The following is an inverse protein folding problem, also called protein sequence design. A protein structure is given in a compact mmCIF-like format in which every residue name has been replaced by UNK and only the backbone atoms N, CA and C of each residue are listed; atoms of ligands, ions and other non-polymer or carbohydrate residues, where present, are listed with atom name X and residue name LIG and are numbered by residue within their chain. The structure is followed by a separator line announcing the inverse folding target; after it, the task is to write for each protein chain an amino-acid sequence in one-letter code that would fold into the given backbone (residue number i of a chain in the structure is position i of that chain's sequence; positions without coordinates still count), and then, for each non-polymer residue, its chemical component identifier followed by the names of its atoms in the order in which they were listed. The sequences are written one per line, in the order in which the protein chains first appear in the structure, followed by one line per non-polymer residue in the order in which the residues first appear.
data_IF_879155240838
#
_entry.id   IF_879155240838
#
_cell.length_a   1.000
_cell.length_b   1.000
_cell.length_c   1.000
_cell.angle_alpha   90.00
_cell.angle_beta   90.00
_cell.angle_gamma   90.00
#
_symmetry.space_group_name_H-M   'P 1'
#
loop_
_entity.id
_entity.type
_entity.pdbx_description
1 polymer ?
#
# COMPACT_ATOMS: atom_id res chain seq x y z
N UNK A 1 18.79 -24.63 -10.07
CA UNK A 1 19.04 -23.52 -10.01
C UNK A 1 18.60 -23.13 -8.30
N UNK A 2 19.60 -22.02 -8.26
CA UNK A 2 20.19 -21.18 -6.90
C UNK A 2 19.26 -19.55 -7.03
N UNK A 3 17.93 -19.33 -5.95
CA UNK A 3 17.00 -18.13 -6.24
C UNK A 3 17.55 -17.77 -4.99
N UNK A 4 17.30 -16.28 -4.52
CA UNK A 4 18.12 -15.50 -3.33
C UNK A 4 16.39 -15.02 -3.00
N UNK A 5 15.81 -14.84 -1.89
CA UNK A 5 14.54 -14.28 -1.44
C UNK A 5 14.92 -13.39 -0.19
N UNK A 6 14.57 -12.42 -0.53
CA UNK A 6 15.12 -11.02 0.54
C UNK A 6 13.97 -10.46 0.89
N UNK A 7 13.50 -10.62 2.33
CA UNK A 7 12.18 -10.25 2.77
C UNK A 7 11.54 -11.26 2.99
N UNK A 8 11.04 -11.37 4.50
CA UNK A 8 10.13 -13.11 4.30
C UNK A 8 8.76 -12.42 5.39
N UNK A 9 8.02 -11.20 4.70
CA UNK A 9 7.03 -10.94 5.02
C UNK A 9 5.87 -11.34 4.13
N UNK A 10 4.55 -11.24 4.26
CA UNK A 10 3.18 -12.01 3.73
C UNK A 10 3.74 -12.19 2.06
N UNK A 11 4.11 -11.75 1.54
CA UNK A 11 4.20 -12.46 0.09
C UNK A 11 5.43 -12.89 0.11
N UNK A 12 6.89 -12.65 0.25
CA UNK A 12 8.13 -12.85 -0.10
C UNK A 12 8.37 -14.20 0.63
N UNK A 13 7.44 -14.76 1.64
CA UNK A 13 7.32 -16.39 2.65
C UNK A 13 6.74 -16.99 1.58
N UNK A 14 5.99 -16.11 0.95
CA UNK A 14 4.53 -17.12 -0.02
C UNK A 14 5.33 -17.70 -1.15
N UNK A 15 6.17 -16.62 -1.34
CA UNK A 15 6.90 -16.83 -2.91
C UNK A 15 8.20 -17.67 -3.02
N UNK A 16 8.62 -17.61 -1.27
CA UNK A 16 9.96 -18.28 -1.27
C UNK A 16 9.60 -20.07 -1.27
N UNK A 17 8.29 -20.25 -0.60
CA UNK A 17 7.81 -21.80 -0.09
C UNK A 17 7.38 -22.06 -1.21
N UNK A 18 6.31 -21.56 -2.56
CA UNK A 18 5.99 -21.87 -3.70
C UNK A 18 7.74 -22.23 -4.32
N UNK A 19 8.44 -21.50 -4.78
CA UNK A 19 9.56 -21.72 -5.77
C UNK A 19 10.17 -23.38 -4.84
N UNK A 20 10.43 -23.12 -3.73
CA UNK A 20 11.29 -24.41 -3.12
C UNK A 20 9.70 -25.67 -3.36
N UNK A 21 8.82 -25.67 -3.57
CA UNK A 21 8.15 -26.75 -4.29
C UNK A 21 7.83 -26.78 -5.51
N UNK A 22 8.46 -26.13 -6.49
CA UNK A 22 8.64 -26.21 -7.93
C UNK A 22 10.46 -26.84 -8.31
N UNK A 23 10.79 -27.14 -7.00
CA UNK A 23 12.29 -27.90 -6.96
C UNK A 23 13.32 -26.48 -7.12
N UNK A 24 13.30 -25.64 -6.61
CA UNK A 24 14.27 -24.65 -6.54
C UNK A 24 15.27 -24.77 -5.48
N UNK A 25 16.38 -24.53 -5.30
CA UNK A 25 17.00 -24.45 -3.99
C UNK A 25 17.21 -22.82 -3.89
N UNK A 26 16.54 -22.60 -2.99
CA UNK A 26 15.83 -21.51 -2.45
C UNK A 26 16.27 -21.03 -0.94
N UNK A 27 17.31 -19.73 -1.08
CA UNK A 27 18.03 -19.13 -0.21
C UNK A 27 17.85 -17.66 0.41
N UNK A 28 17.23 -17.73 1.51
CA UNK A 28 16.59 -16.43 2.16
C UNK A 28 17.32 -15.72 3.10
N UNK A 29 17.03 -14.12 3.14
CA UNK A 29 17.14 -13.72 4.19
C UNK A 29 16.35 -12.46 4.34
N UNK A 30 16.25 -12.20 5.49
CA UNK A 30 15.28 -10.87 6.18
C UNK A 30 16.04 -10.91 7.77
N UNK A 31 15.43 -8.95 7.59
CA UNK A 31 16.55 -8.39 8.40
C UNK A 31 15.83 -8.43 10.29
N UNK A 32 14.94 -9.19 10.33
CA UNK A 32 14.85 -9.96 11.58
C UNK A 32 15.01 -11.66 11.17
N UNK A 33 16.23 -12.26 12.18
CA UNK A 33 16.11 -13.68 11.60
C UNK A 33 14.94 -14.65 11.65
N UNK A 34 14.91 -15.62 10.66
CA UNK A 34 13.62 -16.30 11.06
C UNK A 34 14.20 -17.79 11.04
N UNK A 35 13.67 -19.00 11.90
CA UNK A 35 13.88 -20.36 11.47
C UNK A 35 13.20 -20.83 10.14
N UNK A 36 13.31 -20.53 9.04
CA UNK A 36 13.07 -21.33 7.66
C UNK A 36 14.31 -21.65 7.59
N UNK A 37 14.56 -22.59 6.29
CA UNK A 37 15.22 -23.49 5.53
C UNK A 37 15.92 -22.50 4.89
N UNK A 38 17.78 -22.69 4.38
CA UNK A 38 18.67 -22.21 3.81
C UNK A 38 18.27 -20.51 4.38
N UNK A 39 18.04 -20.14 5.52
CA UNK A 39 18.58 -18.74 6.04
C UNK A 39 19.59 -18.48 5.91
N UNK A 40 20.09 -17.22 5.57
CA UNK A 40 21.67 -17.10 5.21
C UNK A 40 21.80 -15.35 6.51
N UNK A 41 23.11 -15.40 6.98
CA UNK A 41 23.49 -14.13 7.89
C UNK A 41 23.87 -13.05 7.25
N UNK A 42 24.05 -13.21 5.66
CA UNK A 42 23.86 -11.43 5.27
C UNK A 42 23.81 -11.67 3.80
N UNK A 43 23.44 -10.30 3.47
CA UNK A 43 23.00 -10.06 1.68
C UNK A 43 24.33 -10.67 1.11
N UNK A 44 25.84 -10.44 1.13
CA UNK A 44 26.48 -10.30 0.68
C UNK A 44 26.79 -12.01 0.26
N UNK A 45 25.97 -13.12 1.43
CA UNK A 45 26.39 -14.06 1.20
C UNK A 45 24.89 -14.61 0.40
N UNK A 46 23.58 -14.31 0.04
CA UNK A 46 22.89 -14.33 -1.04
C UNK A 46 23.10 -14.03 -2.12
N UNK A 47 24.22 -12.90 -2.68
CA UNK A 47 24.71 -12.49 -3.74
C UNK A 47 25.84 -13.87 -4.09
N UNK A 48 26.66 -14.32 -3.06
CA UNK A 48 27.75 -15.34 -3.27
C UNK A 48 26.94 -16.16 -4.16
N UNK A 49 25.99 -16.72 -3.53
CA UNK A 49 25.24 -18.08 -3.28
C UNK A 49 24.28 -18.33 -4.92
N UNK A 50 23.57 -17.09 -4.88
CA UNK A 50 22.45 -17.05 -6.17
C UNK A 50 22.76 -15.90 -7.00
N UNK A 51 22.14 -16.54 -8.12
CA UNK A 51 22.21 -15.73 -9.38
C UNK A 51 21.09 -15.14 -9.33
N UNK A 52 20.00 -15.16 -9.51
CA UNK A 52 18.71 -14.49 -9.03
C UNK A 52 18.26 -14.20 -7.66
N UNK A 53 17.36 -12.88 -7.51
CA UNK A 53 18.05 -12.46 -6.48
C UNK A 53 16.69 -11.37 -6.35
N UNK A 54 15.52 -11.69 -5.23
CA UNK A 54 14.24 -11.47 -5.79
C UNK A 54 13.62 -10.82 -4.23
N UNK A 55 13.41 -9.37 -4.18
CA UNK A 55 13.95 -8.46 -3.41
C UNK A 55 12.26 -7.97 -2.77
N UNK A 56 11.47 -8.40 -1.73
CA UNK A 56 10.57 -7.90 -1.06
C UNK A 56 10.74 -6.93 0.29
N UNK A 57 11.20 -6.06 0.09
CA UNK A 57 11.12 -4.72 0.98
C UNK A 57 9.97 -3.80 1.45
N UNK A 58 9.57 -3.30 2.31
CA UNK A 58 8.72 -2.37 2.93
C UNK A 58 8.63 -1.14 2.38
N UNK A 59 10.05 -0.39 1.97
CA UNK A 59 9.61 0.90 1.99
C UNK A 59 11.64 1.28 0.70
N UNK A 60 10.95 2.36 0.53
CA UNK A 60 12.21 3.33 -0.80
C UNK A 60 13.51 3.05 0.49
N UNK A 61 13.86 3.34 1.79
CA UNK A 61 14.89 3.31 2.06
C UNK A 61 14.96 2.12 2.52
N UNK A 62 14.61 0.89 2.89
CA UNK A 62 15.10 -0.90 2.45
C UNK A 62 15.17 -1.25 1.39
N UNK A 63 14.65 -0.68 -0.04
CA UNK A 63 15.22 -0.95 -1.02
C UNK A 63 16.61 -0.47 -1.36
N UNK A 64 16.72 0.30 -1.45
CA UNK A 64 18.27 1.03 -1.53
C UNK A 64 19.44 0.87 -0.41
N UNK A 65 18.76 0.78 0.64
CA UNK A 65 19.69 -0.17 1.78
C UNK A 65 20.31 -1.53 1.16
N UNK A 66 19.32 -2.31 0.76
CA UNK A 66 19.52 -3.54 0.59
C UNK A 66 20.30 -3.95 -0.70
N UNK A 67 20.38 -3.12 -2.20
CA UNK A 67 20.88 -2.58 -2.79
C UNK A 67 22.33 -2.23 -2.97
N UNK A 68 22.72 -1.53 -1.87
CA UNK A 68 23.56 -0.99 -1.77
C UNK A 68 24.55 -1.77 -1.12
N UNK A 69 24.09 -2.71 0.11
CA UNK A 69 25.42 -3.88 0.66
C UNK A 69 25.22 -4.86 -0.27
N UNK A 70 24.06 -4.96 -1.14
CA UNK A 70 24.22 -6.34 -2.22
C UNK A 70 25.10 -6.21 -3.33
N UNK A 71 25.40 -4.79 -3.28
CA UNK A 71 26.77 -4.15 -4.67
C UNK A 71 27.75 -4.54 -4.64
N UNK A 72 28.24 -4.51 -3.35
CA UNK A 72 29.93 -4.91 -2.75
C UNK A 72 29.79 -6.42 -3.25
N UNK A 73 29.31 -7.40 -3.55
CA UNK A 73 29.34 -8.49 -4.49
C UNK A 73 28.64 -9.00 -6.02
N UNK A 74 28.08 -7.81 -6.41
CA UNK A 74 27.74 -7.99 -7.38
C UNK A 74 28.26 -8.12 -8.79
N UNK A 75 28.03 -8.92 -9.59
CA UNK A 75 28.77 -8.88 -10.75
C UNK A 75 27.95 -9.65 -12.00
N UNK A 76 28.37 -8.93 -12.77
CA UNK A 76 27.25 -9.26 -14.58
C UNK A 76 26.51 -10.34 -14.68
N UNK A 77 27.04 -11.64 -13.70
CA UNK A 77 25.60 -12.87 -13.37
C UNK A 77 24.74 -12.85 -12.92
N UNK A 78 24.61 -11.84 -12.18
CA UNK A 78 23.48 -11.33 -11.16
C UNK A 78 22.10 -11.06 -11.87
N UNK A 79 20.80 -10.75 -11.80
CA UNK A 79 20.03 -10.49 -11.69
C UNK A 79 18.90 -10.24 -10.85
N UNK A 80 18.48 -8.96 -10.21
CA UNK A 80 18.23 -8.77 -9.30
C UNK A 80 16.37 -8.18 -9.83
N UNK A 81 15.27 -8.99 -8.94
CA UNK A 81 14.18 -8.67 -9.56
C UNK A 81 13.39 -7.69 -8.12
N UNK A 82 13.34 -5.98 -8.15
CA UNK A 82 12.74 -5.55 -6.97
C UNK A 82 11.00 -5.76 -7.67
N UNK A 83 10.58 -6.47 -5.88
CA UNK A 83 9.09 -6.39 -5.97
C UNK A 83 8.56 -5.10 -5.50
N UNK A 84 8.99 -4.52 -4.23
CA UNK A 84 8.63 -3.24 -3.99
C UNK A 84 7.65 -2.40 -4.31
N UNK A 85 6.34 -2.00 -3.78
CA UNK A 85 6.30 -0.67 -4.35
C UNK A 85 6.83 0.30 -3.45
N UNK A 86 7.71 1.41 -4.49
CA UNK A 86 8.36 2.82 -4.06
C UNK A 86 8.21 3.64 -5.15
N UNK A 87 8.96 5.08 -4.62
CA UNK A 87 8.71 5.60 -5.72
C UNK A 87 9.55 5.41 -6.60
N UNK A 88 9.13 5.69 -8.16
CA UNK A 88 9.70 5.64 -9.27
C UNK A 88 11.22 6.00 -9.16
N UNK A 89 11.35 7.29 -8.85
CA UNK A 89 12.76 7.46 -8.75
C UNK A 89 13.94 6.82 -7.75
N UNK A 90 13.27 6.27 -6.30
CA UNK A 90 14.00 5.50 -5.59
C UNK A 90 14.07 3.90 -6.49
N UNK A 91 13.01 3.65 -7.27
CA UNK A 91 13.35 2.01 -8.14
C UNK A 91 14.46 2.70 -9.40
N UNK A 92 14.54 3.81 -10.06
CA UNK A 92 15.41 4.34 -10.84
C UNK A 92 16.90 4.37 -10.23
N UNK A 93 17.31 4.31 -8.73
CA UNK A 93 18.19 4.90 -8.45
C UNK A 93 18.51 3.38 -7.68
N UNK A 94 17.84 2.51 -7.42
CA UNK A 94 17.83 1.52 -7.22
C UNK A 94 18.49 0.30 -8.48
N UNK A 95 17.92 0.90 -9.60
CA UNK A 95 18.70 0.17 -11.07
C UNK A 95 20.05 0.52 -11.30
N UNK A 96 20.06 1.52 -10.98
CA UNK A 96 21.89 2.26 -11.12
C UNK A 96 22.72 1.52 -10.43
N UNK A 97 22.20 1.82 -9.15
CA UNK A 97 23.74 1.27 -7.80
C UNK A 97 23.53 -0.34 -8.36
N UNK A 98 23.05 -1.04 -9.07
CA UNK A 98 22.98 -2.79 -9.70
C UNK A 98 24.07 -2.76 -10.80
N UNK A 99 23.61 -1.98 -11.48
CA UNK A 99 24.00 -1.55 -12.81
C UNK A 99 25.35 -1.14 -13.49
N UNK A 100 25.89 -0.34 -11.88
CA UNK A 100 26.89 0.00 -11.97
C UNK A 100 28.05 -1.08 -11.73
N UNK A 101 27.36 -2.30 -10.90
CA UNK A 101 28.44 -3.68 -11.07
C UNK A 101 28.37 -4.67 -12.22
N UNK A 102 27.46 -4.07 -13.05
CA UNK A 102 27.04 -4.99 -14.57
C UNK A 102 26.30 -5.88 -14.13
N UNK A 103 25.92 -6.05 -13.21
CA UNK A 103 24.40 -6.69 -12.83
C UNK A 103 23.41 -6.07 -13.53
N UNK A 104 22.00 -6.93 -13.79
CA UNK A 104 20.89 -6.33 -14.63
C UNK A 104 19.67 -6.35 -13.26
N UNK A 105 19.22 -5.56 -13.22
CA UNK A 105 17.92 -4.99 -12.65
C UNK A 105 16.60 -5.28 -13.41
N UNK A 106 15.47 -5.54 -12.43
CA UNK A 106 14.29 -5.91 -13.34
C UNK A 106 13.44 -5.26 -12.08
N UNK A 107 12.07 -3.99 -12.59
CA UNK A 107 11.55 -3.68 -11.62
C UNK A 107 9.81 -4.54 -12.32
N UNK A 108 9.79 -4.93 -10.64
CA UNK A 108 8.93 -6.23 -10.78
C UNK A 108 7.42 -6.03 -9.88
N UNK A 109 7.22 -4.86 -9.78
CA UNK A 109 5.84 -4.94 -8.83
C UNK A 109 4.70 -5.76 -9.02
N UNK A 110 4.13 -6.54 -8.36
CA UNK A 110 2.75 -7.78 -8.40
C UNK A 110 1.64 -6.83 -7.70
N UNK A 111 0.74 -7.97 -8.30
CA UNK A 111 -0.90 -7.58 -7.65
C UNK A 111 -1.13 -9.49 -7.52
N UNK A 112 -1.86 -9.44 -6.49
CA UNK A 112 -2.01 -10.78 -5.55
C UNK A 112 -2.29 -10.61 -4.64
N UNK A 113 -3.24 -11.84 -3.92
CA UNK A 113 -3.15 -11.62 -2.35
C UNK A 113 -2.17 -12.40 -1.73
N UNK A 114 -1.94 -13.07 -0.63
CA UNK A 114 -1.23 -14.06 0.34
C UNK A 114 -1.34 -15.28 -0.46
N UNK A 115 -2.78 -15.74 -0.61
CA UNK A 115 -3.02 -17.15 -1.34
C UNK A 115 -2.29 -16.98 -2.62
N UNK A 116 -2.42 -15.87 -3.53
CA UNK A 116 -1.89 -15.69 -4.84
C UNK A 116 -0.34 -16.09 -5.02
N UNK A 117 0.12 -15.50 -4.08
CA UNK A 117 2.05 -15.85 -3.52
C UNK A 117 2.15 -17.22 -3.10
N UNK A 118 1.16 -17.98 -2.55
CA UNK A 118 1.34 -19.35 -1.93
C UNK A 118 1.59 -19.94 -3.26
N UNK A 119 0.26 -20.00 -3.99
CA UNK A 119 -0.22 -20.66 -5.32
C UNK A 119 0.85 -20.79 -6.51
N UNK A 120 1.91 -19.45 -6.65
CA UNK A 120 2.62 -19.09 -7.68
C UNK A 120 1.56 -18.47 -8.69
N UNK A 121 0.31 -17.75 -8.43
CA UNK A 121 -0.28 -17.06 -9.30
C UNK A 121 -0.25 -15.54 -9.16
N UNK A 122 0.83 -14.66 -8.61
CA UNK A 122 1.06 -13.30 -8.47
C UNK A 122 1.02 -12.61 -10.34
N UNK A 123 0.45 -11.90 -10.29
CA UNK A 123 0.13 -10.88 -11.66
C UNK A 123 1.60 -10.08 -11.58
N UNK A 124 2.77 -9.99 -11.81
CA UNK A 124 3.68 -9.23 -12.33
C UNK A 124 3.54 -8.27 -13.43
N UNK A 125 3.94 -7.13 -12.93
CA UNK A 125 4.26 -5.85 -14.11
C UNK A 125 5.34 -5.91 -13.61
N UNK A 126 6.25 -5.97 -15.27
CA UNK A 126 7.53 -6.04 -15.06
C UNK A 126 7.98 -4.45 -16.22
N UNK A 127 8.84 -4.03 -15.50
CA UNK A 127 10.27 -3.07 -16.57
C UNK A 127 11.70 -3.21 -16.33
N UNK A 128 12.47 -3.10 -17.80
CA UNK A 128 13.77 -2.69 -17.54
C UNK A 128 14.05 -3.10 -19.19
N UNK A 129 15.35 -3.63 -19.48
CA UNK A 129 16.33 -3.72 -20.55
C UNK A 129 15.59 -5.37 -21.15
N UNK A 130 15.27 -5.76 -21.70
CA UNK A 130 14.89 -7.01 -22.90
C UNK A 130 15.77 -8.04 -22.66
N UNK A 131 17.03 -7.67 -22.05
CA UNK A 131 17.79 -8.74 -21.68
C UNK A 131 17.90 -9.21 -20.06
N UNK A 132 17.62 -8.02 -19.58
CA UNK A 132 17.46 -8.38 -17.99
C UNK A 132 15.71 -9.14 -17.90
N UNK A 133 14.87 -8.63 -18.62
CA UNK A 133 13.39 -9.59 -18.74
C UNK A 133 13.58 -10.97 -19.40
N UNK A 134 14.79 -11.25 -20.49
CA UNK A 134 14.82 -12.59 -20.78
C UNK A 134 15.00 -13.33 -19.81
N UNK A 135 16.00 -12.71 -19.11
CA UNK A 135 17.30 -13.63 -18.23
C UNK A 135 16.10 -13.97 -16.60
N UNK A 136 15.26 -12.83 -16.68
CA UNK A 136 14.22 -12.72 -15.25
C UNK A 136 13.06 -13.91 -15.38
N UNK A 137 12.87 -13.75 -16.96
CA UNK A 137 11.31 -14.41 -17.31
C UNK A 137 11.18 -16.07 -16.52
N UNK A 138 12.22 -17.24 -16.65
CA UNK A 138 12.17 -18.48 -15.85
C UNK A 138 12.10 -18.18 -14.63
N UNK A 139 12.15 -17.38 -13.61
CA UNK A 139 12.07 -16.81 -11.89
C UNK A 139 10.48 -16.33 -11.77
N UNK A 140 10.28 -15.62 -12.51
CA UNK A 140 8.46 -14.74 -12.68
C UNK A 140 7.81 -15.89 -13.01
N UNK A 141 8.28 -16.62 -14.13
CA UNK A 141 7.28 -17.31 -14.46
C UNK A 141 6.68 -18.50 -13.39
N UNK A 142 8.03 -18.85 -12.67
CA UNK A 142 7.69 -19.96 -11.73
C UNK A 142 6.64 -19.68 -10.65
N UNK A 143 6.45 -18.23 -10.35
CA UNK A 143 5.11 -17.95 -9.41
C UNK A 143 4.23 -16.89 -9.65
N UNK A 144 4.50 -16.96 -11.35
CA UNK A 144 3.36 -15.93 -12.22
C UNK A 144 2.00 -16.37 -12.62
N UNK A 145 1.26 -16.16 -12.59
CA UNK A 145 -0.08 -16.32 -13.55
C UNK A 145 -0.06 -15.82 -14.65
N UNK A 146 0.45 -14.69 -14.53
CA UNK A 146 0.67 -13.75 -15.59
C UNK A 146 1.87 -11.98 -15.76
N UNK A 147 2.50 -12.13 -16.39
CA UNK A 147 3.41 -11.02 -16.69
C UNK A 147 3.08 -10.21 -17.78
N UNK A 148 3.26 -8.92 -17.19
CA UNK A 148 2.83 -7.99 -18.13
C UNK A 148 4.39 -7.03 -18.24
N UNK A 149 4.74 -6.96 -19.38
CA UNK A 149 5.95 -5.91 -19.50
C UNK A 149 4.99 -4.45 -19.99
N UNK A 150 5.76 -3.66 -18.94
CA UNK A 150 5.39 -2.15 -18.87
C UNK A 150 6.16 -1.29 -19.69
N UNK A 151 7.99 -1.21 -19.84
CA UNK A 151 8.71 -0.59 -20.02
C UNK A 151 9.50 -0.47 -19.40
N UNK A 152 10.50 0.92 -19.22
CA UNK A 152 11.70 1.12 -18.26
C UNK A 152 11.44 1.26 -17.08
N UNK A 153 12.43 0.90 -16.59
CA UNK A 153 12.67 1.03 -14.48
C UNK A 153 11.84 2.54 -14.41
N UNK A 154 11.31 1.65 -13.24
CA UNK A 154 9.82 3.04 -12.48
C UNK A 154 8.47 2.84 -13.23
N UNK A 155 8.54 2.71 -14.69
CA UNK A 155 6.90 2.61 -14.87
C UNK A 155 6.41 1.35 -14.45
N UNK A 156 6.74 0.36 -14.35
CA UNK A 156 6.17 -1.02 -13.17
C UNK A 156 5.31 -0.65 -12.13
N UNK A 157 6.55 0.24 -11.35
CA UNK A 157 6.11 0.36 -9.99
C UNK A 157 5.06 1.68 -10.36
N UNK A 158 4.99 3.03 -11.62
CA UNK A 158 4.18 3.77 -11.42
C UNK A 158 2.89 3.12 -11.70
N UNK A 159 2.83 2.19 -12.55
CA UNK A 159 0.86 1.56 -13.00
C UNK A 159 0.93 0.79 -11.43
N UNK A 160 1.92 -0.02 -10.59
CA UNK A 160 1.11 -0.57 -9.43
C UNK A 160 0.80 0.48 -8.56
N UNK A 161 1.50 1.58 -8.67
CA UNK A 161 0.58 3.14 -7.29
C UNK A 161 -0.17 2.76 -7.72
N UNK A 162 -0.49 3.38 -9.05
CA UNK A 162 -1.79 4.04 -9.79
C UNK A 162 -2.64 2.88 -9.61
N UNK A 163 -2.76 1.63 -9.83
CA UNK A 163 -3.79 0.64 -9.39
C UNK A 163 -3.95 -0.30 -8.38
N UNK A 164 -2.95 0.37 -7.59
CA UNK A 164 -3.60 0.53 -5.60
C UNK A 164 -4.44 1.99 -5.60
N UNK A 165 -3.87 3.20 -6.53
CA UNK A 165 -4.74 4.03 -5.94
C UNK A 165 -6.77 3.23 -6.18
N UNK A 166 -6.70 3.23 -7.36
CA UNK A 166 -8.30 2.56 -7.62
C UNK A 166 -8.51 1.97 -6.97
N UNK A 167 -7.65 0.77 -6.20
CA UNK A 167 -7.94 -0.34 -5.07
C UNK A 167 -8.51 0.03 -3.72
N UNK A 168 -7.69 0.83 -3.38
CA UNK A 168 -7.96 1.95 -2.03
C UNK A 168 -9.19 2.75 -2.14
N UNK A 169 -9.05 3.54 -2.86
CA UNK A 169 -10.68 4.07 -3.72
C UNK A 169 -11.66 3.18 -3.15
N UNK A 170 -12.00 2.15 -4.27
CA UNK A 170 -13.17 1.17 -3.96
C UNK A 170 -13.70 1.16 -2.83
N UNK A 171 -12.84 0.07 -1.80
CA UNK A 171 -12.64 -0.09 -0.73
C UNK A 171 -13.47 0.79 0.19
N UNK A 172 -12.60 2.40 0.05
CA UNK A 172 -13.02 3.58 0.80
C UNK A 172 -14.74 3.36 0.58
N UNK A 173 -14.72 4.00 -0.33
CA UNK A 173 -16.26 3.93 -0.98
C UNK A 173 -17.08 2.88 -1.03
N UNK A 174 -16.82 1.05 -0.85
CA UNK A 174 -17.49 0.39 -0.30
C UNK A 174 -17.68 0.54 0.86
N UNK A 175 -16.94 1.03 2.03
CA UNK A 175 -17.06 1.11 3.55
C UNK A 175 -18.11 2.20 3.82
N UNK A 176 -18.06 3.28 2.97
CA UNK A 176 -19.17 4.13 3.07
C UNK A 176 -20.71 3.34 2.74
N UNK A 177 -20.90 3.23 1.36
CA UNK A 177 -21.43 2.59 1.07
C UNK A 177 -22.66 1.57 1.70
N UNK A 178 -21.89 0.77 2.47
CA UNK A 178 -21.93 -0.57 3.82
C UNK A 178 -22.58 0.66 4.75
N UNK A 179 -21.99 1.47 4.95
CA UNK A 179 -22.39 1.80 6.55
C UNK A 179 -24.01 3.23 6.07
N UNK A 180 -23.72 3.67 4.70
CA UNK A 180 -25.79 4.47 4.32
C UNK A 180 -26.25 2.98 4.35
N UNK A 181 -26.31 1.92 3.55
CA UNK A 181 -26.64 0.66 3.63
C UNK A 181 -27.33 0.69 4.84
N UNK A 182 -26.78 0.46 6.09
CA UNK A 182 -26.83 0.23 7.86
C UNK A 182 -27.89 0.69 7.80
N UNK A 183 -27.35 2.39 7.72
CA UNK A 183 -28.28 3.40 8.50
C UNK A 183 -29.34 3.75 8.03
N UNK A 184 -30.35 3.27 6.62
CA UNK A 184 -30.64 2.96 5.83
C UNK A 184 -32.12 1.54 6.70
N UNK A 185 -31.40 0.72 7.41
CA UNK A 185 -31.97 -0.12 7.32
C UNK A 185 -32.05 -1.48 6.96
N UNK A 186 -30.91 -1.03 5.49
CA UNK A 186 -30.86 -2.52 4.63
C UNK A 186 -30.06 -3.43 5.25
N UNK A 187 -30.40 -4.74 4.86
CA UNK A 187 -29.66 -6.06 5.03
C UNK A 187 -28.07 -5.78 4.46
N UNK A 188 -27.30 -5.84 5.32
CA UNK A 188 -25.71 -5.66 4.43
C UNK A 188 -25.42 -6.78 3.45
N UNK A 189 -26.06 -8.11 3.85
CA UNK A 189 -25.88 -9.29 3.50
C UNK A 189 -27.03 -8.97 1.95
N UNK A 190 -27.67 -8.26 1.61
CA UNK A 190 -28.58 -8.34 0.66
C UNK A 190 -27.88 -7.00 -0.08
N UNK A 191 -27.18 -5.92 0.65
CA UNK A 191 -26.53 -5.09 -0.49
C UNK A 191 -25.27 -5.87 -0.99
N UNK A 192 -24.48 -6.67 -0.13
CA UNK A 192 -23.70 -7.77 -1.01
C UNK A 192 -24.29 -8.74 -2.14
N UNK A 193 -25.16 -9.03 -1.89
CA UNK A 193 -25.94 -9.92 -3.05
C UNK A 193 -26.16 -8.95 -4.28
N UNK A 194 -26.76 -7.84 -3.66
CA UNK A 194 -27.09 -6.99 -4.72
C UNK A 194 -25.69 -6.22 -5.23
N UNK A 195 -24.87 -5.78 -5.38
CA UNK A 195 -23.16 -6.22 -5.54
C UNK A 195 -22.65 -6.87 -6.49
N UNK A 196 -23.11 -8.36 -6.43
CA UNK A 196 -22.11 -9.05 -7.08
C UNK A 196 -23.05 -9.13 -8.20
N UNK A 197 -24.07 -8.84 -8.50
CA UNK A 197 -25.06 -8.46 -10.11
C UNK A 197 -24.65 -7.20 -10.35
N UNK A 198 -23.68 -6.11 -9.98
CA UNK A 198 -23.20 -5.06 -9.90
C UNK A 198 -22.08 -4.25 -10.97
N UNK A 199 -22.27 -4.18 -12.18
CA UNK A 199 -20.93 -3.41 -12.93
C UNK A 199 -19.86 -3.40 -12.47
N UNK A 200 -19.99 -2.27 -10.96
CA UNK A 200 -18.51 -2.16 -10.70
C UNK A 200 -18.20 -2.84 -9.20
N UNK A 201 -18.80 -4.39 -9.22
CA UNK A 201 -18.21 -5.22 -8.77
C UNK A 201 -16.93 -5.97 -8.93
N UNK A 202 -15.56 -5.99 -8.34
CA UNK A 202 -14.50 -6.30 -8.68
C UNK A 202 -14.02 -7.63 -7.63
N UNK A 203 -12.97 -8.31 -8.19
CA UNK A 203 -12.43 -9.19 -7.21
C UNK A 203 -11.85 -8.28 -5.76
N UNK A 204 -11.58 -7.20 -5.75
CA UNK A 204 -11.12 -6.63 -4.95
C UNK A 204 -12.40 -6.39 -3.64
N UNK A 205 -13.90 -5.78 -4.09
CA UNK A 205 -14.93 -5.80 -3.41
C UNK A 205 -15.43 -7.04 -3.09
N UNK A 206 -15.47 -8.05 -3.83
CA UNK A 206 -15.75 -9.43 -3.00
C UNK A 206 -14.58 -9.97 -1.95
N UNK A 207 -13.69 -9.39 -2.08
CA UNK A 207 -12.73 -10.09 -0.65
C UNK A 207 -13.19 -8.93 0.34
N UNK A 208 -13.33 -7.76 -0.41
CA UNK A 208 -13.12 -7.15 1.22
C UNK A 208 -14.26 -6.46 1.89
N UNK A 209 -15.27 -6.89 1.47
CA UNK A 209 -16.65 -6.40 1.89
C UNK A 209 -17.12 -7.39 3.26
N UNK A 210 -17.61 -8.82 2.44
CA UNK A 210 -17.34 -9.90 3.57
C UNK A 210 -16.56 -9.35 5.13
N UNK A 211 -15.25 -8.97 4.98
CA UNK A 211 -14.22 -8.54 5.71
C UNK A 211 -14.76 -7.63 7.23
N UNK A 212 -15.41 -6.29 6.44
CA UNK A 212 -15.77 -5.58 6.67
C UNK A 212 -16.85 -5.96 7.39
N UNK A 213 -18.01 -6.18 7.18
CA UNK A 213 -18.86 -7.17 7.68
C UNK A 213 -19.22 -7.51 8.71
N UNK A 214 -18.35 -8.52 8.77
CA UNK A 214 -17.76 -9.85 9.57
C UNK A 214 -16.45 -9.19 10.79
N UNK A 215 -16.17 -8.09 10.07
CA UNK A 215 -15.10 -7.44 11.14
C UNK A 215 -13.73 -8.03 11.66
N UNK A 216 -13.56 -8.89 10.65
CA UNK A 216 -12.65 -9.91 9.80
C UNK A 216 -11.28 -8.76 9.45
N UNK A 217 -10.06 -8.23 10.51
CA UNK A 217 -9.34 -7.17 9.17
C UNK A 217 -8.00 -8.28 9.76
N UNK A 218 -7.69 -9.40 9.36
CA UNK A 218 -6.29 -10.14 9.29
C UNK A 218 -6.06 -9.96 8.25
N UNK A 219 -4.46 -9.30 8.23
CA UNK A 219 -4.25 -8.94 6.88
C UNK A 219 -4.24 -9.25 5.80
N UNK A 220 -4.67 -9.30 4.90
CA UNK A 220 -3.46 -9.81 3.28
C UNK A 220 -2.96 -8.88 2.55
N UNK A 221 -3.47 -7.24 3.30
CA UNK A 221 -2.54 -6.26 2.90
C UNK A 221 -2.66 -5.01 3.57
N UNK A 222 -1.66 -4.44 4.53
CA UNK A 222 -2.08 -3.94 5.74
C UNK A 222 -1.86 -2.56 5.46
N UNK A 223 -2.85 -1.34 6.60
CA UNK A 223 -2.89 0.09 6.34
C UNK A 223 -1.96 0.46 6.20
N UNK A 224 -1.07 0.07 7.01
CA UNK A 224 0.60 1.00 6.52
C UNK A 224 1.35 0.79 5.42
N UNK A 225 0.91 0.03 4.42
CA UNK A 225 1.73 -0.35 3.11
C UNK A 225 0.80 0.05 2.48
N UNK A 226 -0.65 0.29 2.38
CA UNK A 226 -1.71 0.66 1.57
C UNK A 226 -0.76 2.20 2.36
N UNK A 227 -1.24 2.90 3.09
CA UNK A 227 -0.93 4.13 3.34
C UNK A 227 0.11 5.25 2.86
N UNK A 228 1.11 3.68 3.06
CA UNK A 228 2.66 4.21 2.08
C UNK A 228 2.51 4.75 0.43
N UNK A 229 1.66 3.67 -0.18
CA UNK A 229 1.07 3.70 -1.73
C UNK A 229 0.62 4.77 -1.80
N UNK A 230 -0.69 5.25 -0.88
CA UNK A 230 -1.60 6.67 -1.29
C UNK A 230 -0.29 7.86 -1.10
N UNK A 231 0.48 8.14 0.28
CA UNK A 231 1.72 8.59 0.45
C UNK A 231 2.63 8.76 -0.68
N UNK A 232 2.56 7.75 -1.73
CA UNK A 232 3.95 7.59 -2.71
C UNK A 232 2.81 8.74 -3.79
N UNK A 233 1.96 8.07 -3.83
CA UNK A 233 1.01 8.80 -5.00
C UNK A 233 0.64 10.07 -4.90
N UNK A 234 0.60 10.77 -3.71
CA UNK A 234 0.32 12.27 -2.90
C UNK A 234 1.57 12.97 -3.37
N UNK A 235 2.49 12.64 -3.42
CA UNK A 235 3.74 12.98 -3.52
C UNK A 235 4.35 13.16 -5.29
N UNK A 236 3.67 12.45 -5.72
CA UNK A 236 3.74 12.20 -7.55
C UNK A 236 2.90 13.38 -7.69
N UNK A 237 1.37 13.60 -7.13
CA UNK A 237 0.43 14.64 -7.56
C UNK A 237 0.90 15.98 -7.34
N UNK A 238 1.60 16.45 -5.80
CA UNK A 238 2.48 17.40 -6.13
C UNK A 238 3.86 17.96 -6.66
N UNK A 239 4.51 16.73 -7.05
CA UNK A 239 5.55 16.96 -8.04
C UNK A 239 4.78 17.31 -9.65
N UNK A 240 3.98 17.03 -10.13
CA UNK A 240 3.19 16.44 -11.09
C UNK A 240 2.19 17.73 -11.18
N UNK A 241 1.61 18.08 -10.56
CA UNK A 241 0.33 19.05 -10.42
C UNK A 241 -1.01 18.77 -10.59
N UNK A 242 -0.94 17.12 -10.41
CA UNK A 242 -2.46 16.50 -10.91
C UNK A 242 -3.90 16.53 -10.12
N UNK A 243 -3.59 17.48 -9.02
CA UNK A 243 -4.95 17.45 -8.38
C UNK A 243 -5.49 16.13 -7.75
N UNK A 244 -5.36 15.06 -7.03
CA UNK A 244 -5.66 13.52 -6.73
C UNK A 244 -6.22 13.72 -5.43
N UNK A 245 -7.74 14.64 -5.66
CA UNK A 245 -8.47 14.90 -4.45
C UNK A 245 -8.73 13.05 -3.83
N UNK A 246 -9.25 12.10 -4.42
CA UNK A 246 -10.20 11.54 -3.98
C UNK A 246 -8.40 10.36 -3.57
N UNK A 247 -7.46 10.18 -4.04
CA UNK A 247 -6.53 9.45 -3.19
C UNK A 247 -5.80 10.23 -2.02
N UNK A 248 -6.21 11.88 -1.80
CA UNK A 248 -5.57 12.19 -0.18
C UNK A 248 -6.81 12.42 0.71
N UNK A 249 -7.90 12.02 0.22
CA UNK A 249 -9.07 11.49 1.02
C UNK A 249 -9.16 10.46 1.56
N UNK A 250 -8.62 9.18 0.55
CA UNK A 250 -8.22 7.83 0.74
C UNK A 250 -7.37 7.62 2.30
N UNK A 251 -6.26 8.66 1.59
CA UNK A 251 -4.59 8.66 2.70
C UNK A 251 -5.26 8.84 3.95
N UNK A 252 -5.93 9.90 4.09
CA UNK A 252 -6.50 10.59 5.45
C UNK A 252 -6.96 9.61 6.29
N UNK A 253 -8.14 8.96 6.08
CA UNK A 253 -8.71 7.70 6.02
C UNK A 253 -7.73 6.41 6.59
N UNK A 254 -6.86 6.32 5.96
CA UNK A 254 -5.92 5.14 5.97
C UNK A 254 -5.10 6.35 7.22
N UNK A 255 -4.54 7.04 7.18
CA UNK A 255 -3.79 8.00 8.68
C UNK A 255 -4.37 7.74 9.47
N UNK A 256 -5.67 7.90 9.88
CA UNK A 256 -6.80 8.03 10.86
C UNK A 256 -6.45 6.67 11.55
N UNK A 257 -6.34 5.13 11.01
CA UNK A 257 -6.46 3.84 11.27
C UNK A 257 -4.75 3.63 12.13
N UNK A 258 -4.11 4.38 11.14
CA UNK A 258 -2.52 4.02 11.56
C UNK A 258 -2.56 5.02 13.11
N UNK A 259 -3.25 6.28 13.43
CA UNK A 259 -3.55 6.81 14.78
C UNK A 259 -4.28 6.29 15.89
N UNK A 260 -5.06 5.28 15.51
CA UNK A 260 -5.87 4.32 16.34
C UNK A 260 -4.99 3.26 16.85
N UNK A 261 -3.67 2.79 16.21
CA UNK A 261 -3.02 1.55 16.21
C UNK A 261 -3.17 0.51 15.68
N UNK A 262 -3.60 0.81 14.35
CA UNK A 262 -4.68 -0.44 13.87
C UNK A 262 -3.64 -0.68 11.86
N UNK A 263 -2.30 0.03 12.33
CA UNK A 263 -1.22 -0.06 11.20
C UNK A 263 -0.78 -1.50 10.40
N UNK A 264 -1.26 -2.61 11.20
CA UNK A 264 -0.65 -4.32 10.90
C UNK A 264 -1.99 -4.95 11.06
N UNK A 265 -3.26 -4.38 10.75
CA UNK A 265 -4.71 -4.71 10.22
C UNK A 265 -4.94 -4.61 8.67
N UNK A 266 -5.56 -5.55 8.22
CA UNK A 266 -6.03 -5.02 6.53
C UNK A 266 -6.76 -3.79 6.33
N UNK A 267 -6.16 -3.23 5.34
CA UNK A 267 -6.25 -1.68 5.11
C UNK A 267 -8.08 -1.79 4.68
N UNK A 268 -8.69 -2.69 4.77
CA UNK A 268 -10.12 -2.60 4.95
C UNK A 268 -10.54 -2.33 6.13
N UNK A 269 -9.26 -2.15 7.03
CA UNK A 269 -9.97 -1.87 8.60
C UNK A 269 -10.72 0.07 8.59
N UNK A 270 -10.38 0.88 7.02
CA UNK A 270 -10.90 1.90 6.90
C UNK A 270 -12.52 1.82 7.49
N UNK A 271 -13.51 0.62 7.67
CA UNK A 271 -14.61 0.52 7.88
C UNK A 271 -14.91 0.92 9.31
N UNK A 272 -14.19 0.69 10.49
CA UNK A 272 -13.98 0.85 12.23
C UNK A 272 -14.49 1.98 11.85
N UNK A 273 -14.80 3.28 11.07
CA UNK A 273 -14.82 4.10 10.98
C UNK A 273 -16.48 3.96 11.25
N UNK A 274 -17.08 3.59 10.68
CA UNK A 274 -18.47 3.88 10.17
C UNK A 274 -18.86 2.31 11.07
N UNK A 275 -18.41 1.47 11.30
CA UNK A 275 -18.98 0.12 12.49
C UNK A 275 -17.92 0.32 13.87
N UNK A 276 -18.10 1.33 14.87
CA UNK A 276 -17.33 1.24 15.96
C UNK A 276 -17.75 -0.14 16.83
N UNK A 277 -16.92 -0.31 17.29
CA UNK A 277 -16.87 -1.50 18.24
C UNK A 277 -17.75 -0.67 19.50
N UNK A 278 -18.68 -1.60 19.74
CA UNK A 278 -19.53 -1.75 21.03
C UNK A 278 -18.77 -1.78 21.93
N UNK A 279 -18.36 -1.07 22.61
CA UNK A 279 -17.24 -1.75 24.00
C UNK A 279 -18.25 -2.16 24.88
N UNK A 280 -18.04 -3.45 25.16
CA UNK A 280 -18.38 -3.82 26.67
C UNK A 280 -18.51 -2.83 27.13
N UNK A 281 -19.86 -2.59 27.99
CA UNK A 281 -19.82 -1.89 29.16
C UNK A 281 -19.11 -2.24 30.49
N UNK A 282 -18.25 -1.74 30.80
CA UNK A 282 -17.10 -2.10 32.03
C UNK A 282 -17.91 -2.62 33.18
N UNK A 283 -18.15 -3.69 33.41
CA UNK A 283 -19.07 -4.41 34.94
C UNK A 283 -18.75 -3.42 35.92
N UNK A 284 -18.15 -2.33 35.73
CA UNK A 284 -18.20 -1.34 37.05
C UNK A 284 -19.27 -0.16 36.67
N UNK A 285 -19.82 -0.10 35.63
CA UNK A 285 -21.04 0.95 35.15
C UNK A 285 -22.25 -0.02 35.94
N UNK A 286 -22.78 -1.21 35.66
CA UNK A 286 -23.78 -1.97 35.83
C UNK A 286 -24.08 -1.66 37.73
N UNK A 287 -23.29 -1.10 38.71
CA UNK A 287 -23.19 -1.02 39.89
C UNK A 287 -24.07 0.13 41.03
N UNK A 288 -24.06 0.80 39.84
CA UNK A 288 -24.19 2.00 40.32
C UNK A 288 -25.95 3.13 40.55
N UNK A 289 -27.01 2.03 39.34
CA UNK A 289 -28.30 2.59 39.45
C UNK A 289 -28.96 1.58 40.03
N UNK A 290 -28.81 1.44 41.86
CA UNK A 290 -29.51 0.56 42.19
C UNK A 290 -30.20 1.92 43.48
N UNK A 291 -31.01 2.84 42.60
CA UNK A 291 -31.83 3.74 43.82
C UNK A 291 -33.36 3.53 42.67
N UNK A 292 -34.26 3.15 43.67
CA UNK A 292 -35.51 3.03 43.59
C UNK A 292 -35.88 4.54 43.74
N UNK A 293 -36.80 4.95 42.68
CA UNK A 293 -38.19 5.66 42.58
C UNK A 293 -39.23 5.25 41.90
N UNK A 294 -40.56 5.27 42.26
CA UNK A 294 -41.60 4.97 41.70
C UNK A 294 -42.74 5.68 40.84
N UNK A 295 -43.46 4.77 39.99
CA UNK A 295 -44.08 5.21 39.07
C UNK A 295 -45.00 5.80 39.34
N UNK A 296 -45.50 6.93 39.25
CA UNK A 296 -47.00 7.94 39.11
C UNK A 296 -47.61 7.74 37.75
N UNK A 297 -48.61 7.22 38.07
CA UNK A 297 -49.61 7.28 36.62
C UNK A 297 -50.22 8.59 36.17
N UNK A 298 -50.30 9.00 34.94
CA UNK A 298 -51.07 10.04 34.48
C UNK A 298 -51.35 9.98 33.06
N UNK A 299 -52.64 9.55 33.57
CA UNK A 299 -53.49 8.90 31.90
C UNK A 299 -53.76 10.30 31.21
N UNK A 300 -54.03 10.01 29.97
CA UNK A 300 -54.76 10.70 28.66
C UNK A 300 -55.72 12.40 28.75
N UNK A 301 -54.73 12.96 27.94
CA UNK A 301 -55.94 13.47 27.18
C UNK A 301 -56.19 13.50 25.77
N UNK A 302 -56.91 13.23 24.81
CA UNK A 302 -57.18 13.38 23.51
C UNK A 302 -57.68 14.55 22.82
N UNK A 303 -57.36 14.71 21.64
CA UNK A 303 -58.25 15.68 20.94
C UNK A 303 -57.95 17.13 21.04
N UNK A 304 -57.52 18.06 19.96
CA UNK A 304 -58.14 18.77 19.01
C UNK A 304 -57.66 19.12 17.50
N UNK A 305 -58.28 18.85 16.28
CA UNK A 305 -58.00 18.97 15.13
C UNK A 305 -58.27 20.73 14.75
N UNK A 306 -56.99 20.87 14.00
CA UNK A 306 -57.73 22.47 13.57
C UNK A 306 -56.89 22.47 11.99
N UNK A 307 -57.62 22.48 10.87
CA UNK A 307 -56.82 23.04 9.64
C UNK A 307 -57.06 24.40 8.95
N UNK A 308 -55.80 24.60 8.46
CA UNK A 308 -55.90 25.94 7.77
C UNK A 308 -54.76 25.78 7.42
N UNK A 309 -54.41 26.00 6.01
CA UNK A 309 -54.04 26.51 4.90
C UNK A 309 -53.50 27.49 4.65
N UNK A 310 -53.00 27.37 3.16
CA UNK A 310 -52.11 28.37 2.17
C UNK A 310 -50.72 28.19 2.47
N UNK A 311 -50.10 28.04 1.22
CA UNK A 311 -48.58 28.33 0.65
C UNK A 311 -48.58 29.55 -0.08
N UNK A 312 -47.29 30.28 0.05
CA UNK A 312 -47.23 31.05 -1.03
C UNK A 312 -46.21 30.72 -1.99
N UNK A 313 -46.16 30.62 -3.10
CA UNK A 313 -44.97 30.20 -4.39
C UNK A 313 -44.33 31.61 -4.09
N UNK A 314 -42.88 31.72 -4.19
CA UNK A 314 -41.92 32.43 -4.57
C UNK A 314 -41.11 31.65 -5.56
N UNK A 315 -40.84 32.97 -6.63
CA UNK A 315 -40.09 32.31 -8.03
C UNK A 315 -38.60 32.07 -8.14
N UNK A 316 -38.41 31.25 -8.56
CA UNK A 316 -37.14 31.07 -9.32
C UNK A 316 -36.10 32.23 -9.67
N UNK A 317 -35.36 32.89 -9.54
CA UNK A 317 -34.33 33.90 -9.73
C UNK A 317 -32.79 32.99 -9.29
N UNK A 318 -32.06 32.84 -10.63
CA UNK A 318 -30.60 32.45 -10.46
C UNK A 318 -30.19 33.51 -10.06
N UNK A 319 -29.09 33.19 -9.23
CA UNK A 319 -27.87 33.74 -9.06
C UNK A 319 -26.55 32.52 -8.16
N UNK A 320 -25.56 32.75 -9.39
CA UNK A 320 -24.44 31.78 -9.22
C UNK A 320 -23.23 33.25 -8.75
N UNK A 321 -23.63 32.99 -7.90
CA UNK A 321 -22.49 33.67 -7.06
C UNK A 321 -21.05 32.53 -7.19
N UNK A 322 -19.94 33.31 -7.94
CA UNK A 322 -18.76 32.47 -7.54
C UNK A 322 -18.03 32.53 -6.45
N UNK A 323 -17.40 31.94 -6.06
CA UNK A 323 -16.73 31.53 -4.10
C UNK A 323 -15.26 31.15 -4.96
N UNK A 324 -15.00 32.04 -4.72
CA UNK A 324 -13.92 32.31 -5.14
C UNK A 324 -12.99 31.35 -3.43
N UNK A 325 -12.20 30.52 -4.21
CA UNK A 325 -11.31 29.15 -3.36
C UNK A 325 -10.32 30.10 -1.92
N UNK A 326 -10.38 30.08 -1.14
CA UNK A 326 -9.61 30.47 -0.05
C UNK A 326 -8.13 29.70 -0.44
N UNK A 327 -7.64 30.32 -0.56
CA UNK A 327 -5.93 29.59 -0.35
C UNK A 327 -5.49 29.26 0.65
N UNK A 328 -5.87 28.32 1.52
CA UNK A 328 -4.89 28.38 2.80
C UNK A 328 -3.43 26.99 2.41
N UNK A 329 -2.57 28.42 2.73
CA UNK A 329 -0.96 27.65 3.07
C UNK A 329 -0.97 26.97 3.78
N UNK A 330 -0.35 25.75 3.50
CA UNK A 330 0.30 24.56 4.48
C UNK A 330 0.69 24.93 5.57
N UNK A 331 0.09 24.49 6.58
CA UNK A 331 0.79 24.60 8.46
C UNK A 331 2.36 24.29 7.99
N UNK A 332 3.01 25.39 9.08
CA UNK A 332 4.66 25.48 8.99
C UNK A 332 5.22 24.28 9.86
N UNK A 333 4.24 23.35 10.61
CA UNK A 333 4.55 22.05 10.83
C UNK A 333 4.88 21.22 9.71
N UNK A 334 4.35 20.96 8.27
CA UNK A 334 4.47 20.53 7.23
C UNK A 334 5.36 20.50 6.59
N UNK A 335 5.69 22.34 6.75
CA UNK A 335 6.53 22.38 5.58
C UNK A 335 8.30 21.77 6.80
N UNK A 336 8.11 21.80 7.76
CA UNK A 336 9.35 21.18 8.50
C UNK A 336 9.81 20.05 8.47
N UNK A 337 8.84 19.22 8.64
CA UNK A 337 8.67 17.60 8.33
C UNK A 337 9.12 17.47 6.58
N UNK A 338 8.75 17.82 5.92
CA UNK A 338 9.14 17.91 4.42
C UNK A 338 10.49 18.18 4.35
N UNK A 339 10.94 19.70 5.09
CA UNK A 339 12.58 20.11 5.06
C UNK A 339 13.45 19.34 5.79
N UNK A 340 12.71 18.47 6.91
CA UNK A 340 13.93 17.32 7.57
C UNK A 340 14.12 16.29 6.64
N UNK A 341 13.44 15.82 5.80
CA UNK A 341 12.95 14.41 4.99
C UNK A 341 13.59 14.77 3.64
N UNK A 342 13.76 15.93 3.10
CA UNK A 342 14.49 16.33 1.84
C UNK A 342 15.85 16.80 2.41
N UNK A 343 16.12 17.66 3.76
CA UNK A 343 17.42 17.61 4.33
C UNK A 343 18.37 16.15 4.14
N UNK A 344 17.97 14.82 4.48
CA UNK A 344 18.62 13.80 4.67
C UNK A 344 18.34 12.86 3.15
N UNK A 345 17.75 13.45 2.58
CA UNK A 345 18.15 12.82 0.97
C UNK A 345 19.04 13.55 0.39
N UNK A 346 18.79 15.03 0.49
CA UNK A 346 19.99 15.79 -0.08
C UNK A 346 21.24 15.37 0.45
N UNK A 347 21.62 15.16 1.77
CA UNK A 347 22.99 14.87 2.55
C UNK A 347 23.41 12.94 1.80
N UNK A 348 22.46 12.27 1.62
CA UNK A 348 22.62 10.79 1.31
C UNK A 348 23.05 11.29 -0.16
N UNK A 349 22.66 12.23 -1.13
CA UNK A 349 23.07 12.77 -2.76
C UNK A 349 24.22 13.20 -2.52
N UNK A 350 24.62 14.44 -1.52
CA UNK A 350 26.32 14.94 -1.94
C UNK A 350 27.45 13.88 -1.15
N UNK A 351 26.46 12.96 -0.44
CA UNK A 351 27.53 11.66 0.48
C UNK A 351 27.84 10.92 -1.36
N UNK A 352 26.94 10.33 -1.73
CA UNK A 352 27.39 9.44 -3.04
C UNK A 352 28.06 10.70 -4.27
N UNK A 353 28.20 12.04 -4.29
CA UNK A 353 28.51 12.73 -5.01
C UNK A 353 30.38 12.93 -4.63
N UNK A 354 30.53 13.17 -2.91
CA UNK A 354 31.43 13.13 -2.75
C UNK A 354 32.03 11.74 -2.87
N UNK A 355 31.36 10.40 -2.86
CA UNK A 355 32.33 9.15 -3.29
C UNK A 355 32.77 9.05 -4.67
N UNK A 356 31.92 10.30 -5.33
CA UNK A 356 31.88 9.74 -7.17
C UNK A 356 33.48 10.55 -7.32
N UNK A 357 33.63 11.77 -6.46
CA UNK A 357 35.10 12.65 -7.10
C UNK A 357 36.63 11.42 -6.81
N UNK A 358 36.25 10.93 -5.69
CA UNK A 358 37.55 10.15 -4.97
C UNK A 358 37.55 8.52 -5.84
N UNK A 359 36.92 8.51 -6.84
CA UNK A 359 36.95 7.44 -7.77
C UNK A 359 37.68 7.67 -9.03
N UNK A 360 37.86 8.95 -9.37
CA UNK A 360 38.13 9.07 -10.42
C UNK A 360 39.52 8.92 -10.94
N UNK A 361 40.17 8.18 -12.09
CA UNK A 361 41.96 8.12 -11.58
C UNK A 361 42.41 9.38 -11.97
N UNK A 362 43.31 9.88 -11.53
CA UNK A 362 44.10 11.19 -11.54
C UNK A 362 44.78 10.99 -13.11
N UNK A 363 44.39 11.53 -13.96
CA UNK A 363 45.32 11.86 -15.49
C UNK A 363 46.65 11.97 -14.83
N UNK A 364 47.74 10.69 -15.27
CA UNK A 364 49.01 11.63 -15.14
C UNK A 364 49.11 11.97 -16.73
N UNK A 365 48.97 13.50 -16.56
CA UNK A 365 50.15 14.21 -17.26
C UNK A 365 51.73 13.98 -17.56
N UNK A 366 52.12 13.26 -18.43
CA UNK A 366 53.63 13.41 -18.76
C UNK A 366 53.62 13.47 -20.37
N UNK A 367 54.43 14.59 -20.52
CA UNK A 367 55.50 14.95 -21.51
C UNK A 367 54.98 15.22 -22.81
#
# INVERSE_FOLDING_TARGET
MKIGVIGLGIIGRGVAAHLRRKGFQVFVWNRTPRPVPNFVGSLQEIAELCKYIQIFVSNDEALLETVHHLSEKLARKHVLLAHSTVAPDSMRAAAEIVERSGARFVDAPFTGSKLAAEKGELVYYVAGNRAALRDAGLVLEASAKQIVEIGSIGQATALKIATNMITAASVQAAAEALALAQALGLPLEKFVEAMEANASYSATLAMKMPKMIQRDFEPHFSVKHMLKDMQIANQLDSLHHLDLGITAAVRDRLLEQMQWGRGDEDYSAVARKYFPEIEPVSEHEMKSEDVQQPIAHASARAAETKSVSEEPKLPMENRIAAVEPAASSPSETVKEEARLRWGFLGQLMQRARRLRKRSEPVSSKEG
#
